data_IF_209611609935
#
_entry.id   IF_209611609935
#
_cell.length_a   1.000
_cell.length_b   1.000
_cell.length_c   1.000
_cell.angle_alpha   90.00
_cell.angle_beta   90.00
_cell.angle_gamma   90.00
#
_symmetry.space_group_name_H-M   'P 1'
#
loop_
_entity.id
_entity.type
_entity.pdbx_description
1 polymer ?
#
# COMPACT_ATOMS: atom_id res chain seq x y z
N UNK A 1 27.42 24.53 -20.18
CA UNK A 1 26.96 23.45 -21.95
C UNK A 1 25.36 24.01 -22.39
N UNK A 2 25.50 25.43 -23.11
CA UNK A 2 23.84 25.85 -23.03
C UNK A 2 23.24 25.44 -24.61
N UNK A 3 23.78 24.82 -25.06
CA UNK A 3 23.19 24.87 -26.77
C UNK A 3 22.19 24.03 -27.06
N UNK A 4 21.77 23.14 -26.65
CA UNK A 4 20.74 21.79 -26.81
C UNK A 4 19.44 21.70 -26.30
N UNK A 5 18.81 23.24 -25.92
CA UNK A 5 17.67 23.29 -25.21
C UNK A 5 16.44 23.84 -26.21
N UNK A 6 16.84 24.67 -27.47
CA UNK A 6 16.15 25.37 -27.90
C UNK A 6 15.78 24.80 -29.15
N UNK A 7 16.58 23.57 -29.83
CA UNK A 7 16.58 22.78 -30.99
C UNK A 7 15.22 21.93 -31.19
N UNK A 8 15.00 21.10 -30.21
CA UNK A 8 13.87 20.02 -30.21
C UNK A 8 12.39 20.53 -30.08
N UNK A 9 12.16 21.57 -29.96
CA UNK A 9 10.13 22.14 -29.67
C UNK A 9 10.62 22.79 -31.34
N UNK A 10 11.95 23.72 -31.50
CA UNK A 10 11.85 24.23 -32.88
C UNK A 10 11.73 22.75 -34.49
N UNK A 11 12.41 21.70 -34.17
CA UNK A 11 12.31 20.63 -35.03
C UNK A 11 10.70 19.54 -34.86
N UNK A 12 10.32 19.81 -33.79
CA UNK A 12 8.80 19.53 -33.88
C UNK A 12 7.29 20.88 -34.51
N UNK A 13 8.20 21.81 -34.25
CA UNK A 13 7.08 22.48 -35.09
C UNK A 13 7.45 22.45 -36.81
N UNK A 14 8.71 22.14 -37.17
CA UNK A 14 8.93 21.80 -38.56
C UNK A 14 8.13 20.38 -39.14
N UNK A 15 7.75 19.61 -37.87
CA UNK A 15 7.25 18.04 -38.37
C UNK A 15 5.46 18.65 -37.95
N UNK A 16 5.25 19.38 -37.17
CA UNK A 16 3.96 19.69 -36.76
C UNK A 16 2.93 20.13 -37.93
N UNK A 17 3.44 20.54 -39.25
CA UNK A 17 2.74 20.72 -40.18
C UNK A 17 2.14 19.78 -40.60
N UNK A 18 2.87 18.24 -40.82
CA UNK A 18 2.27 16.88 -41.40
C UNK A 18 0.58 16.80 -40.24
N UNK A 19 0.53 17.14 -38.70
CA UNK A 19 -0.33 17.38 -38.36
C UNK A 19 -1.53 16.94 -38.81
N UNK A 20 -2.36 17.94 -40.03
CA UNK A 20 -3.62 17.81 -40.30
C UNK A 20 -3.70 16.57 -41.64
N UNK A 21 -2.66 16.12 -41.51
CA UNK A 21 -2.67 14.44 -42.22
C UNK A 21 -2.88 13.14 -41.61
N UNK A 22 -3.04 13.49 -40.20
CA UNK A 22 -3.03 12.28 -39.47
C UNK A 22 -4.21 11.99 -38.53
N UNK A 23 -4.83 10.55 -38.73
CA UNK A 23 -5.83 10.55 -37.85
C UNK A 23 -5.84 10.37 -36.34
N UNK A 24 -7.00 11.14 -35.50
CA UNK A 24 -6.76 11.31 -34.13
C UNK A 24 -5.88 10.68 -33.17
N UNK A 25 -6.18 8.81 -33.81
CA UNK A 25 -5.11 7.95 -33.23
C UNK A 25 -3.99 8.26 -33.36
N UNK A 26 -3.13 8.09 -34.70
CA UNK A 26 -2.25 8.90 -35.27
C UNK A 26 -1.57 9.90 -34.76
N UNK A 27 -2.15 10.88 -34.53
CA UNK A 27 -1.11 11.85 -32.97
C UNK A 27 -1.02 11.32 -31.77
N UNK A 28 -2.12 10.83 -31.08
CA UNK A 28 -1.63 10.25 -30.03
C UNK A 28 -0.40 9.37 -29.93
N UNK A 29 -0.08 8.73 -30.99
CA UNK A 29 1.13 7.66 -30.74
C UNK A 29 1.80 8.43 -31.25
N UNK A 30 2.12 9.03 -32.16
CA UNK A 30 3.37 10.08 -33.07
C UNK A 30 4.01 11.14 -31.54
N UNK A 31 2.79 11.42 -30.39
CA UNK A 31 3.19 12.40 -29.47
C UNK A 31 3.88 11.13 -28.48
N UNK A 32 3.25 10.10 -28.06
CA UNK A 32 3.58 9.30 -27.00
C UNK A 32 5.41 8.80 -27.81
N UNK A 33 5.35 8.45 -28.94
CA UNK A 33 6.82 7.81 -29.42
C UNK A 33 7.61 9.35 -29.65
N UNK A 34 7.32 10.55 -29.69
CA UNK A 34 8.88 11.74 -28.90
C UNK A 34 8.66 11.44 -27.70
N UNK A 35 7.91 11.88 -26.70
CA UNK A 35 7.47 12.28 -25.82
C UNK A 35 8.41 11.66 -24.21
N UNK A 36 7.87 9.95 -24.77
CA UNK A 36 7.95 8.66 -23.56
C UNK A 36 8.34 7.64 -23.89
N UNK A 37 9.11 7.83 -25.08
CA UNK A 37 10.15 6.57 -25.25
C UNK A 37 11.40 6.48 -24.39
N UNK A 38 11.86 5.78 -23.98
CA UNK A 38 13.63 5.74 -23.39
C UNK A 38 14.95 6.58 -24.18
N UNK A 39 14.84 7.08 -24.83
CA UNK A 39 15.36 7.77 -26.19
C UNK A 39 15.42 8.91 -25.92
N UNK A 40 14.12 9.84 -25.69
CA UNK A 40 13.26 10.97 -25.57
C UNK A 40 13.66 11.40 -23.50
N UNK A 41 13.72 10.39 -22.92
CA UNK A 41 14.27 10.35 -21.64
C UNK A 41 15.27 11.21 -21.75
N UNK A 42 16.57 10.24 -22.36
CA UNK A 42 17.83 10.55 -21.91
C UNK A 42 18.29 11.92 -22.68
N UNK A 43 17.35 12.22 -24.13
CA UNK A 43 17.82 13.09 -24.95
C UNK A 43 17.07 14.25 -25.10
N UNK A 44 15.86 14.43 -24.99
CA UNK A 44 14.26 15.43 -24.42
C UNK A 44 14.33 16.16 -23.11
N UNK A 45 14.62 17.48 -22.82
CA UNK A 45 14.78 18.08 -21.71
C UNK A 45 12.92 18.14 -21.66
N UNK A 46 13.07 17.85 -20.12
CA UNK A 46 11.63 18.00 -19.88
C UNK A 46 10.56 18.70 -20.19
N UNK A 47 11.24 20.44 -20.17
CA UNK A 47 10.62 21.26 -20.71
C UNK A 47 10.01 21.56 -21.82
N UNK A 48 11.15 20.83 -22.90
CA UNK A 48 10.78 20.67 -23.96
C UNK A 48 9.49 19.46 -24.25
N UNK A 49 9.91 18.41 -23.33
CA UNK A 49 8.52 17.55 -23.90
C UNK A 49 7.28 18.42 -23.29
N UNK A 50 7.17 18.64 -22.52
CA UNK A 50 6.10 19.59 -21.71
C UNK A 50 5.33 20.50 -22.73
N UNK A 51 6.35 21.08 -23.18
CA UNK A 51 5.68 22.37 -24.34
C UNK A 51 5.17 21.39 -25.76
N UNK A 52 6.14 20.03 -26.02
CA UNK A 52 5.45 19.71 -27.31
C UNK A 52 3.97 18.97 -27.38
N UNK A 53 3.87 18.52 -26.08
CA UNK A 53 2.51 17.98 -25.64
C UNK A 53 1.69 19.42 -25.12
N UNK A 54 1.90 20.27 -24.81
CA UNK A 54 1.03 21.78 -25.03
C UNK A 54 0.85 22.00 -26.24
N UNK A 55 1.42 21.91 -27.07
CA UNK A 55 1.32 22.70 -28.28
C UNK A 55 0.62 22.11 -29.07
N UNK A 56 0.58 20.48 -28.74
CA UNK A 56 -0.48 19.49 -29.61
C UNK A 56 -1.90 19.50 -28.96
N UNK A 57 -1.88 20.16 -27.61
CA UNK A 57 -2.90 19.49 -27.09
C UNK A 57 -3.74 21.19 -27.51
N UNK A 58 -3.08 22.00 -27.85
CA UNK A 58 -3.88 23.30 -27.91
C UNK A 58 -4.54 23.19 -29.85
N UNK A 59 -3.37 22.20 -30.77
CA UNK A 59 -4.02 21.83 -31.62
C UNK A 59 -4.93 20.75 -31.90
N UNK A 60 -5.04 19.96 -31.00
CA UNK A 60 -6.28 19.39 -31.06
C UNK A 60 -7.82 19.76 -30.41
N UNK A 61 -7.91 20.80 -29.84
CA UNK A 61 -8.86 21.53 -29.01
C UNK A 61 -9.37 22.44 -30.26
N UNK A 62 -8.45 23.09 -31.32
CA UNK A 62 -8.60 23.67 -31.80
C UNK A 62 -9.45 23.19 -33.46
N UNK A 63 -9.49 22.04 -33.24
CA UNK A 63 -9.66 21.03 -34.58
C UNK A 63 -10.66 20.40 -34.29
N UNK A 64 -11.29 20.25 -32.61
CA UNK A 64 -12.17 19.47 -32.05
C UNK A 64 -13.63 20.88 -32.56
N UNK A 65 -13.18 22.01 -31.94
CA UNK A 65 -13.96 22.76 -32.58
C UNK A 65 -14.09 24.00 -33.69
N UNK A 66 -13.67 23.11 -34.24
CA UNK A 66 -13.94 23.35 -36.13
C UNK A 66 -14.73 22.46 -36.78
N UNK A 67 -15.38 21.05 -36.36
CA UNK A 67 -16.20 20.53 -36.78
C UNK A 67 -17.97 21.18 -37.73
N UNK A 68 -17.38 21.73 -39.29
CA UNK A 68 -18.02 21.37 -40.22
C UNK A 68 -17.92 20.09 -41.20
N UNK A 69 -18.16 18.94 -40.50
CA UNK A 69 -18.13 17.67 -41.40
C UNK A 69 -18.73 16.64 -40.78
N UNK A 70 -20.05 15.47 -41.23
CA UNK A 70 -19.70 14.47 -39.90
C UNK A 70 -18.73 13.30 -40.39
N UNK A 71 -18.27 13.07 -38.84
CA UNK A 71 -17.10 11.95 -38.66
C UNK A 71 -17.84 10.56 -39.71
N UNK A 72 -16.70 10.54 -40.64
CA UNK A 72 -16.68 8.76 -40.89
C UNK A 72 -16.97 7.83 -39.74
N UNK A 73 -18.40 7.02 -39.87
CA UNK A 73 -19.28 6.37 -38.66
C UNK A 73 -18.34 5.05 -38.14
N UNK A 74 -16.94 5.30 -38.18
CA UNK A 74 -15.89 4.18 -37.69
C UNK A 74 -14.77 4.41 -36.92
N UNK A 75 -14.54 5.85 -36.63
CA UNK A 75 -13.60 6.30 -35.96
C UNK A 75 -13.36 6.11 -34.31
N UNK A 76 -12.87 4.85 -33.68
CA UNK A 76 -13.07 4.18 -32.46
C UNK A 76 -12.27 5.33 -31.62
N UNK A 77 -11.35 6.61 -31.83
CA UNK A 77 -10.75 7.77 -31.07
C UNK A 77 -11.40 8.88 -31.83
N UNK A 78 -11.68 9.80 -31.36
CA UNK A 78 -12.15 11.40 -31.80
C UNK A 78 -11.08 12.10 -30.75
N UNK A 79 -11.02 13.58 -31.60
CA UNK A 79 -10.26 14.25 -30.84
C UNK A 79 -10.19 14.96 -29.90
N UNK A 80 -11.43 14.77 -29.33
CA UNK A 80 -11.74 14.97 -27.45
C UNK A 80 -10.86 14.04 -26.54
N UNK A 81 -11.13 12.38 -27.13
CA UNK A 81 -10.08 11.21 -26.70
C UNK A 81 -8.82 11.85 -26.58
N UNK A 82 -8.13 12.48 -27.95
CA UNK A 82 -6.69 13.16 -27.93
C UNK A 82 -6.66 14.52 -27.00
N UNK A 83 -7.57 15.49 -27.03
CA UNK A 83 -7.12 15.82 -26.08
C UNK A 83 -7.48 16.09 -24.06
N UNK A 84 -7.79 14.88 -24.15
CA UNK A 84 -8.21 14.14 -22.89
C UNK A 84 -6.82 13.21 -22.34
N UNK A 85 -6.31 12.96 -23.74
CA UNK A 85 -4.91 12.29 -23.31
C UNK A 85 -3.96 12.98 -23.04
N UNK A 86 -3.65 13.80 -23.93
CA UNK A 86 -2.50 14.93 -24.30
C UNK A 86 -3.06 15.67 -22.67
N UNK A 87 -3.76 16.04 -21.95
CA UNK A 87 -4.06 16.43 -20.70
C UNK A 87 -3.76 16.33 -19.53
N UNK A 88 -4.01 14.89 -19.53
CA UNK A 88 -3.49 13.67 -18.55
C UNK A 88 -1.68 13.88 -19.05
N UNK A 89 -1.32 13.40 -20.38
CA UNK A 89 0.08 12.69 -20.09
C UNK A 89 0.58 14.85 -19.82
N UNK A 90 0.13 15.72 -19.92
CA UNK A 90 0.80 17.13 -19.16
C UNK A 90 0.45 17.04 -17.65
N UNK A 91 -0.17 16.32 -17.07
CA UNK A 91 -0.68 16.43 -15.62
C UNK A 91 0.56 15.33 -15.21
N UNK A 92 0.82 14.20 -15.78
CA UNK A 92 1.81 13.24 -15.51
C UNK A 92 3.12 14.27 -15.23
N UNK A 93 3.48 14.44 -16.54
CA UNK A 93 4.97 15.14 -16.98
C UNK A 93 4.88 16.05 -15.53
N UNK A 94 4.19 17.17 -15.08
CA UNK A 94 3.70 18.49 -14.32
C UNK A 94 4.51 17.46 -12.66
N UNK A 95 3.45 16.73 -12.27
CA UNK A 95 3.17 16.37 -11.01
C UNK A 95 4.14 14.93 -10.39
N UNK A 96 4.24 13.44 -11.14
CA UNK A 96 5.21 12.99 -11.08
C UNK A 96 6.32 13.12 -10.70
N UNK A 97 7.52 13.76 -11.00
CA UNK A 97 8.40 14.21 -11.60
C UNK A 97 8.45 14.93 -9.56
N UNK A 98 7.63 15.24 -8.44
CA UNK A 98 7.66 15.68 -7.63
C UNK A 98 7.38 14.84 -6.19
N UNK A 99 6.56 13.53 -7.09
CA UNK A 99 5.82 12.74 -6.46
C UNK A 99 6.82 11.75 -6.00
N UNK A 100 7.16 11.46 -6.96
CA UNK A 100 8.73 9.88 -7.00
C UNK A 100 9.97 10.29 -6.98
N UNK A 101 10.90 10.05 -6.11
CA UNK A 101 12.33 9.96 -5.77
C UNK A 101 13.41 10.03 -7.10
N UNK A 102 14.21 10.49 -6.94
CA UNK A 102 15.19 10.65 -8.08
C UNK A 102 15.80 9.00 -8.38
N UNK A 103 15.58 8.34 -7.20
CA UNK A 103 15.79 6.94 -8.03
C UNK A 103 14.85 6.51 -9.12
N UNK A 104 13.59 6.65 -9.21
CA UNK A 104 12.60 6.41 -10.14
C UNK A 104 12.61 6.61 -11.04
N UNK A 105 13.91 7.27 -11.82
CA UNK A 105 13.57 8.42 -12.76
C UNK A 105 13.36 7.51 -14.17
N UNK A 106 12.89 6.73 -14.65
CA UNK A 106 11.83 5.46 -15.11
C UNK A 106 10.83 5.72 -15.49
N UNK A 107 10.53 6.00 -14.13
CA UNK A 107 8.69 5.79 -13.68
C UNK A 107 8.07 7.06 -13.49
N UNK A 108 8.98 8.18 -13.93
CA UNK A 108 8.66 9.52 -13.67
C UNK A 108 8.35 10.15 -14.97
N UNK A 109 8.35 9.36 -16.09
CA UNK A 109 8.34 9.87 -17.54
C UNK A 109 7.48 8.57 -18.42
N UNK A 110 7.19 7.28 -17.38
CA UNK A 110 5.93 6.47 -18.18
C UNK A 110 4.82 6.51 -19.12
N UNK A 111 4.73 6.46 -19.85
CA UNK A 111 3.32 6.12 -20.32
C UNK A 111 2.41 5.48 -19.49
N UNK A 112 0.91 5.41 -19.69
CA UNK A 112 0.00 4.76 -18.93
C UNK A 112 -0.04 2.95 -19.13
N UNK A 113 0.55 2.46 -19.91
CA UNK A 113 0.68 1.24 -20.58
C UNK A 113 1.88 0.30 -19.57
N UNK A 114 2.79 1.00 -19.17
CA UNK A 114 3.80 0.28 -18.06
C UNK A 114 3.66 -0.65 -16.84
N UNK A 115 2.08 -1.40 -16.92
CA UNK A 115 1.67 -1.42 -15.98
C UNK A 115 2.38 -2.37 -14.42
N UNK A 116 3.14 -3.43 -14.97
CA UNK A 116 4.23 -4.29 -14.22
C UNK A 116 4.96 -3.52 -13.08
N UNK A 117 5.85 -2.94 -13.87
CA UNK A 117 6.85 -2.27 -12.79
C UNK A 117 6.31 -0.70 -12.13
N UNK A 118 5.25 -0.15 -12.59
CA UNK A 118 4.57 0.75 -12.06
C UNK A 118 4.08 -0.15 -10.74
N UNK A 119 3.74 -0.58 -10.97
CA UNK A 119 2.93 -1.60 -9.45
C UNK A 119 3.68 -1.51 -8.73
N UNK A 120 5.17 -2.50 -8.80
CA UNK A 120 6.10 -2.36 -7.97
C UNK A 120 6.31 -1.89 -7.97
N UNK A 121 7.09 -0.18 -8.25
CA UNK A 121 7.18 0.91 -8.05
C UNK A 121 6.02 1.38 -6.33
N UNK A 122 5.16 1.46 -6.72
CA UNK A 122 3.83 1.62 -5.79
C UNK A 122 3.83 0.86 -4.30
N UNK A 123 4.55 -0.81 -4.78
CA UNK A 123 4.31 -1.75 -3.68
C UNK A 123 5.98 -1.44 -3.02
N UNK A 124 6.81 -0.66 -3.97
CA UNK A 124 8.32 -0.19 -3.11
C UNK A 124 8.05 0.99 -2.31
N UNK A 125 7.18 1.83 -2.85
CA UNK A 125 6.93 3.10 -1.88
C UNK A 125 6.15 2.51 -0.56
N UNK A 126 5.14 1.86 -0.17
CA UNK A 126 4.82 1.32 0.92
C UNK A 126 5.54 0.47 1.79
N UNK A 127 6.88 -0.23 1.13
CA UNK A 127 7.47 -0.87 2.15
C UNK A 127 8.41 0.54 2.33
N UNK A 128 9.14 1.05 2.04
CA UNK A 128 9.80 2.64 2.39
C UNK A 128 9.19 3.57 3.15
N UNK A 129 8.14 3.39 3.48
CA UNK A 129 7.34 3.88 4.38
C UNK A 129 6.54 5.16 4.10
N UNK A 130 6.31 5.33 2.57
CA UNK A 130 5.83 6.41 2.03
C UNK A 130 4.41 6.56 2.75
N UNK A 131 3.40 7.41 3.03
CA UNK A 131 2.12 7.55 3.61
C UNK A 131 1.06 7.24 2.45
N UNK A 132 -0.12 6.94 2.86
CA UNK A 132 -1.40 6.27 1.91
C UNK A 132 -1.68 7.74 1.25
N UNK A 133 -1.26 8.85 1.54
CA UNK A 133 -1.62 9.90 0.63
C UNK A 133 -0.70 10.26 -0.38
N UNK A 134 0.42 9.87 -0.47
CA UNK A 134 1.37 9.97 -1.32
C UNK A 134 1.18 8.87 -2.28
N UNK A 135 0.81 7.75 -1.47
CA UNK A 135 0.65 6.38 -2.80
C UNK A 135 -0.53 7.02 -3.81
N UNK A 136 -1.43 7.02 -3.00
CA UNK A 136 -2.88 8.18 -3.37
C UNK A 136 -2.51 8.84 -5.06
N UNK A 137 -1.39 10.16 -4.59
CA UNK A 137 -1.46 11.03 -4.81
C UNK A 137 -0.57 10.69 -6.39
N UNK A 138 0.31 9.89 -6.25
CA UNK A 138 0.96 9.06 -8.08
C UNK A 138 -0.12 8.18 -8.60
N UNK A 139 -1.52 7.52 -8.14
CA UNK A 139 -2.37 6.71 -8.10
C UNK A 139 -3.48 7.47 -9.46
N UNK A 140 -3.76 8.83 -8.48
CA UNK A 140 -4.64 10.18 -9.36
C UNK A 140 -3.99 10.66 -10.47
N UNK A 141 -2.76 10.28 -10.74
CA UNK A 141 -1.67 10.81 -12.38
C UNK A 141 -2.09 9.62 -12.87
N UNK A 142 -1.82 8.54 -12.36
CA UNK A 142 -1.66 7.30 -13.30
C UNK A 142 -3.39 7.20 -13.76
N UNK A 143 -3.77 7.24 -13.41
CA UNK A 143 -5.39 6.77 -13.59
C UNK A 143 -5.32 5.13 -13.91
N UNK A 144 -4.76 4.09 -13.61
CA UNK A 144 -4.89 2.53 -14.31
C UNK A 144 -6.54 2.41 -13.04
N UNK A 145 -7.36 1.71 -14.34
CA UNK A 145 -8.84 1.18 -13.90
C UNK A 145 -8.13 0.12 -12.59
N UNK A 146 -9.18 -0.19 -11.89
CA UNK A 146 -8.91 -1.27 -10.85
C UNK A 146 -7.54 -1.32 -9.57
N UNK A 147 -7.44 0.04 -9.54
CA UNK A 147 -6.24 0.13 -8.76
C UNK A 147 -6.42 1.50 -7.84
N UNK A 148 -6.07 1.17 -6.28
CA UNK A 148 -6.84 1.46 -5.21
C UNK A 148 -5.33 1.79 -4.04
N UNK A 149 -5.24 2.79 -3.69
CA UNK A 149 -4.36 2.49 -2.54
C UNK A 149 -4.44 1.57 -1.60
N UNK A 150 -5.64 1.01 -1.21
CA UNK A 150 -6.20 -0.04 0.11
C UNK A 150 -5.80 -1.14 -1.26
N UNK A 151 -5.57 -1.18 -2.08
CA UNK A 151 -4.88 -2.52 -3.05
C UNK A 151 -3.76 -2.91 -2.90
N UNK A 152 -2.76 -1.48 -3.12
CA UNK A 152 -1.52 -1.53 -3.02
C UNK A 152 -1.06 -1.96 -1.68
N UNK A 153 -1.74 -1.35 -0.43
CA UNK A 153 -1.14 -1.80 0.66
C UNK A 153 -1.70 -3.12 1.09
N UNK A 154 -2.70 -3.69 0.99
CA UNK A 154 -2.87 -5.34 1.21
C UNK A 154 -2.46 -5.90 0.51
N UNK A 155 -1.59 -5.58 -0.86
CA UNK A 155 -0.71 -6.66 -1.31
C UNK A 155 0.83 -6.39 -0.72
N UNK A 156 1.15 -5.18 -0.54
CA UNK A 156 2.60 -4.76 -0.21
C UNK A 156 2.63 -5.74 1.26
N UNK A 157 1.46 -5.53 2.31
CA UNK A 157 1.33 -6.27 3.70
C UNK A 157 1.61 -7.64 2.95
N UNK A 158 0.79 -8.63 2.52
CA UNK A 158 0.46 -9.70 1.87
C UNK A 158 2.01 -10.48 1.68
N UNK A 159 2.28 -9.83 0.77
CA UNK A 159 3.80 -9.90 0.23
C UNK A 159 4.98 -9.76 1.74
N UNK A 160 5.13 -9.09 2.38
CA UNK A 160 5.80 -9.06 3.63
C UNK A 160 5.45 -9.80 4.41
N UNK A 161 4.17 -10.18 4.54
CA UNK A 161 3.94 -11.29 5.91
C UNK A 161 4.54 -12.84 4.94
N UNK A 162 4.15 -13.40 4.19
CA UNK A 162 5.17 -14.68 3.23
C UNK A 162 6.19 -14.33 3.51
N UNK A 163 7.18 -13.29 3.42
CA UNK A 163 8.18 -12.70 3.81
C UNK A 163 9.06 -12.91 5.10
N UNK A 164 8.16 -12.81 6.27
CA UNK A 164 8.45 -12.99 7.64
C UNK A 164 9.26 -13.70 8.41
N UNK A 165 9.30 -14.64 7.61
CA UNK A 165 10.51 -16.04 7.55
C UNK A 165 11.99 -15.46 7.84
N UNK A 166 12.12 -14.29 7.49
CA UNK A 166 13.53 -13.88 7.08
C UNK A 166 13.74 -12.23 7.42
N UNK A 167 13.23 -11.68 8.91
CA UNK A 167 13.51 -10.47 8.57
C UNK A 167 13.42 -9.14 8.50
N UNK A 168 11.80 -9.38 7.94
CA UNK A 168 10.64 -7.97 7.55
C UNK A 168 9.74 -7.30 8.53
N UNK A 169 10.59 -7.78 9.73
CA UNK A 169 9.38 -7.45 10.97
C UNK A 169 9.51 -6.06 11.25
N UNK A 170 10.31 -5.01 10.85
CA UNK A 170 10.38 -3.55 10.86
C UNK A 170 9.81 -3.02 9.49
N UNK A 171 9.76 -3.55 8.42
CA UNK A 171 8.96 -3.22 7.39
C UNK A 171 7.46 -3.76 7.83
N UNK A 172 7.45 -4.60 8.15
CA UNK A 172 5.95 -4.49 8.56
C UNK A 172 5.14 -3.33 9.50
N UNK A 173 6.16 -3.26 10.75
CA UNK A 173 6.11 -2.78 12.00
C UNK A 173 5.65 -1.14 10.85
N UNK A 174 6.33 -0.83 9.76
CA UNK A 174 6.68 0.68 9.22
C UNK A 174 5.74 0.67 8.65
N UNK A 175 4.67 -0.28 7.68
CA UNK A 175 3.43 -0.09 6.86
C UNK A 175 2.80 0.34 7.82
N UNK A 176 2.55 -0.47 8.88
CA UNK A 176 1.10 -0.48 10.11
C UNK A 176 1.30 1.19 10.51
N UNK A 177 2.02 1.17 11.22
CA UNK A 177 2.31 2.59 11.95
C UNK A 177 1.86 3.36 10.67
N UNK A 178 2.22 3.58 9.42
CA UNK A 178 1.76 4.62 8.48
C UNK A 178 0.14 4.30 8.18
N UNK A 179 -0.41 2.88 8.43
CA UNK A 179 -2.04 3.14 8.19
C UNK A 179 -2.42 3.65 9.20
N UNK A 180 -2.13 3.46 10.30
CA UNK A 180 -2.74 3.72 11.81
C UNK A 180 -2.43 5.39 11.80
N UNK A 181 -1.47 6.13 11.76
CA UNK A 181 -0.95 7.27 11.31
C UNK A 181 -1.83 8.18 10.44
N UNK A 182 -2.33 7.42 9.23
CA UNK A 182 -3.19 7.77 8.15
C UNK A 182 -4.69 8.09 8.54
N UNK A 183 -5.26 6.73 9.66
CA UNK A 183 -6.33 6.84 10.08
C UNK A 183 -6.51 8.19 11.49
N UNK A 184 -5.79 8.34 12.18
CA UNK A 184 -5.58 8.57 13.45
C UNK A 184 -5.99 10.20 12.86
N UNK A 185 -5.12 10.62 11.33
CA UNK A 185 -5.41 11.81 10.77
C UNK A 185 -6.62 11.98 9.99
N UNK A 186 -7.79 11.06 10.15
CA UNK A 186 -8.88 11.37 9.92
C UNK A 186 -9.04 10.83 8.38
N UNK A 187 -7.67 10.17 7.60
CA UNK A 187 -7.95 9.56 6.23
C UNK A 187 -8.59 8.40 6.62
N UNK A 188 -9.38 8.46 5.08
CA UNK A 188 -10.37 7.06 4.48
C UNK A 188 -9.61 6.26 3.78
N UNK A 189 -8.41 6.47 3.03
CA UNK A 189 -8.24 5.63 2.10
C UNK A 189 -7.47 4.13 1.90
N UNK A 190 -7.17 3.90 3.51
CA UNK A 190 -6.43 2.85 4.03
C UNK A 190 -7.12 2.63 5.36
N UNK A 191 -7.37 1.72 6.21
CA UNK A 191 -7.60 1.24 6.98
C UNK A 191 -7.19 -0.09 8.14
N UNK A 192 -7.17 0.02 9.34
CA UNK A 192 -6.77 -1.28 9.93
C UNK A 192 -7.32 -2.72 9.36
N UNK A 193 -8.77 -2.29 9.10
CA UNK A 193 -9.34 -4.04 8.33
C UNK A 193 -8.57 -4.15 7.14
N UNK A 194 -7.79 -2.71 6.30
CA UNK A 194 -7.30 -3.60 4.87
C UNK A 194 -5.91 -4.45 5.43
N UNK A 195 -5.24 -4.19 6.82
CA UNK A 195 -4.25 -4.85 6.85
C UNK A 195 -4.62 -5.95 7.80
N UNK A 196 -5.32 -5.97 8.88
CA UNK A 196 -5.96 -7.17 9.69
C UNK A 196 -6.40 -8.38 8.42
N UNK A 197 -6.92 -7.88 7.65
CA UNK A 197 -7.40 -9.12 6.55
C UNK A 197 -6.84 -10.34 6.11
N UNK A 198 -5.28 -8.78 5.61
CA UNK A 198 -3.57 -9.89 5.56
C UNK A 198 -3.31 -10.70 6.05
N UNK A 199 -3.40 -10.29 7.68
CA UNK A 199 -2.76 -10.55 8.68
C UNK A 199 -3.43 -12.24 9.51
N UNK A 200 -4.44 -11.80 9.07
CA UNK A 200 -5.58 -12.91 10.19
C UNK A 200 -5.28 -14.60 9.38
N UNK A 201 -5.16 -14.78 8.45
CA UNK A 201 -4.85 -15.91 7.84
C UNK A 201 -3.04 -16.57 7.89
N UNK A 202 -2.11 -15.70 7.92
CA UNK A 202 -0.90 -16.06 9.07
C UNK A 202 -0.84 -16.36 10.59
N UNK A 203 -1.52 -15.33 11.23
CA UNK A 203 -1.91 -15.60 13.03
C UNK A 203 -2.56 -16.85 13.32
N UNK A 204 -3.44 -17.07 11.80
CA UNK A 204 -4.67 -18.22 12.32
C UNK A 204 -3.57 -19.93 11.71
N UNK A 205 -2.70 -19.67 11.11
CA UNK A 205 -1.63 -20.44 10.16
C UNK A 205 -0.91 -21.68 11.46
N UNK A 206 -1.04 -22.59 11.85
CA UNK A 206 -0.61 -23.73 12.76
C UNK A 206 0.98 -24.27 12.34
N UNK A 207 1.56 -23.72 11.27
CA UNK A 207 2.79 -24.21 10.61
C UNK A 207 4.26 -22.97 11.12
N UNK A 208 3.28 -21.80 11.89
CA UNK A 208 4.02 -20.55 11.99
C UNK A 208 3.93 -20.41 13.37
N UNK A 209 5.15 -20.02 13.65
CA UNK A 209 6.28 -20.32 14.79
C UNK A 209 5.23 -19.45 15.64
N UNK A 210 4.78 -19.64 17.02
CA UNK A 210 3.62 -19.10 18.13
C UNK A 210 4.84 -18.11 18.29
N UNK A 211 6.10 -17.52 18.78
CA UNK A 211 6.70 -16.15 18.98
C UNK A 211 6.66 -15.43 17.47
N UNK A 212 6.44 -16.14 16.15
CA UNK A 212 6.85 -14.62 15.04
C UNK A 212 4.78 -14.48 15.40
N UNK A 213 3.81 -15.43 15.53
CA UNK A 213 2.51 -15.26 15.32
C UNK A 213 2.43 -14.07 16.71
N UNK A 214 2.94 -14.07 17.88
CA UNK A 214 2.92 -13.17 19.07
C UNK A 214 3.25 -11.93 19.06
N UNK A 215 4.79 -11.35 17.74
CA UNK A 215 5.65 -10.43 17.80
C UNK A 215 4.88 -9.95 16.83
N UNK A 216 3.80 -9.95 16.11
CA UNK A 216 3.34 -9.65 15.23
C UNK A 216 1.54 -9.14 15.71
N UNK A 217 0.96 -9.85 16.52
CA UNK A 217 -0.37 -9.50 17.33
C UNK A 217 0.13 -8.14 18.49
N UNK A 218 1.26 -8.41 18.67
CA UNK A 218 1.76 -7.60 19.50
C UNK A 218 1.57 -6.11 19.21
N UNK A 219 2.76 -5.71 17.96
CA UNK A 219 2.35 -4.74 16.89
C UNK A 219 1.32 -4.37 16.84
N UNK A 220 0.29 -5.32 16.45
CA UNK A 220 -1.15 -4.74 16.01
C UNK A 220 -1.88 -4.16 17.06
N UNK A 221 -1.68 -5.03 18.24
CA UNK A 221 -2.81 -4.36 19.53
C UNK A 221 -2.36 -2.62 19.77
N UNK A 222 -0.53 -1.88 19.26
CA UNK A 222 -0.13 -1.27 19.58
C UNK A 222 -0.54 0.04 18.66
N UNK A 223 -1.01 -0.82 17.61
CA UNK A 223 -0.69 0.30 16.14
C UNK A 223 -2.61 0.24 15.80
N UNK A 224 -3.73 -0.51 16.35
CA UNK A 224 -4.69 -0.49 15.98
C UNK A 224 -5.74 -1.48 17.11
N UNK A 225 -6.86 -0.68 17.04
CA UNK A 225 -7.95 -1.29 17.71
C UNK A 225 -7.97 -2.64 17.71
N UNK A 226 -8.29 -3.35 18.08
CA UNK A 226 -8.23 -4.91 17.58
C UNK A 226 -9.90 -4.98 17.93
N UNK A 227 -10.45 -6.10 16.71
CA UNK A 227 -11.62 -6.59 17.40
C UNK A 227 -11.80 -8.21 18.48
N UNK A 228 -13.12 -8.22 19.01
CA UNK A 228 -12.68 -9.43 19.66
C UNK A 228 -12.54 -10.43 19.79
N UNK A 229 -12.39 -10.79 18.39
CA UNK A 229 -11.91 -12.00 17.95
C UNK A 229 -10.35 -11.97 17.68
N UNK A 230 -9.80 -11.06 17.47
CA UNK A 230 -8.12 -10.69 17.24
C UNK A 230 -7.95 -10.72 18.68
N UNK A 231 -8.35 -9.84 19.21
CA UNK A 231 -7.97 -10.07 21.12
C UNK A 231 -8.00 -11.58 21.58
N UNK A 232 -8.85 -12.34 21.62
CA UNK A 232 -8.79 -13.45 22.08
C UNK A 232 -8.00 -14.40 21.28
N UNK A 233 -7.94 -14.25 20.19
CA UNK A 233 -6.41 -15.22 19.51
C UNK A 233 -4.97 -14.53 20.19
N UNK A 234 -4.77 -13.17 20.43
CA UNK A 234 -3.82 -12.78 21.10
C UNK A 234 -3.82 -13.34 22.80
N UNK A 235 -4.75 -13.91 23.08
CA UNK A 235 -4.76 -14.13 24.70
C UNK A 235 -4.37 -15.33 24.40
N UNK A 236 -4.98 -16.23 23.37
CA UNK A 236 -4.62 -17.75 23.14
C UNK A 236 -3.30 -17.68 22.66
N UNK A 237 -1.94 -17.00 21.86
CA UNK A 237 -1.03 -17.54 22.06
C UNK A 237 -0.07 -16.81 22.91
N UNK A 238 -0.65 -15.67 23.57
CA UNK A 238 -0.29 -15.55 24.75
C UNK A 238 0.46 -16.40 26.08
N UNK A 239 -0.76 -17.06 26.71
CA UNK A 239 -1.22 -18.18 27.24
C UNK A 239 -0.23 -19.12 26.28
N UNK A 240 -0.21 -19.59 25.23
CA UNK A 240 0.67 -21.09 24.93
C UNK A 240 2.43 -20.84 24.78
N UNK A 241 2.33 -19.36 25.16
CA UNK A 241 4.06 -19.10 24.71
C UNK A 241 4.35 -19.16 26.32
N UNK A 242 3.29 -18.60 26.86
CA UNK A 242 3.57 -18.83 29.21
C UNK A 242 3.95 -19.48 29.02
N UNK A 243 2.48 -20.57 28.97
CA UNK A 243 2.73 -22.20 29.50
C UNK A 243 3.58 -23.40 29.04
N UNK A 244 4.03 -22.60 27.44
CA UNK A 244 5.02 -23.58 26.42
C UNK A 244 6.34 -23.78 27.46
N UNK A 245 6.88 -22.64 28.84
CA UNK A 245 7.96 -22.32 29.13
C UNK A 245 8.12 -22.94 30.08
N UNK A 246 7.00 -23.59 31.15
CA UNK A 246 7.11 -24.43 32.02
C UNK A 246 6.33 -25.99 32.07
N UNK A 247 5.37 -25.84 31.28
CA UNK A 247 4.62 -27.37 30.72
C UNK A 247 4.99 -27.36 28.88
N UNK A 248 6.12 -28.11 28.56
CA UNK A 248 6.02 -27.90 27.45
C UNK A 248 5.11 -29.62 26.69
N UNK A 249 4.43 -30.38 27.43
CA UNK A 249 3.56 -30.99 26.86
C UNK A 249 2.51 -30.75 27.11
N UNK A 250 1.59 -29.49 27.59
CA UNK A 250 0.56 -29.30 27.46
C UNK A 250 0.02 -28.35 26.17
N UNK A 251 -0.71 -28.75 25.80
CA UNK A 251 -1.74 -27.95 24.39
C UNK A 251 -2.36 -27.23 25.12
N UNK A 252 -2.56 -26.07 24.60
CA UNK A 252 -3.58 -24.70 25.09
C UNK A 252 -4.52 -24.14 24.12
N UNK A 253 -5.93 -25.05 23.94
CA UNK A 253 -6.50 -24.67 23.03
C UNK A 253 -7.37 -23.52 23.30
N UNK A 254 -7.66 -22.81 22.23
CA UNK A 254 -9.02 -21.65 22.15
C UNK A 254 -9.78 -22.43 23.11
N UNK A 255 -10.78 -23.41 23.29
CA UNK A 255 -11.71 -23.42 24.45
C UNK A 255 -10.98 -23.24 25.79
N UNK A 256 -9.70 -23.54 25.99
CA UNK A 256 -9.05 -23.01 27.56
C UNK A 256 -9.12 -21.52 27.54
N UNK A 257 -9.30 -20.44 27.13
CA UNK A 257 -9.40 -19.38 27.16
C UNK A 257 -10.23 -18.08 26.90
N UNK A 258 -11.86 -19.34 25.85
CA UNK A 258 -12.80 -18.05 25.60
C UNK A 258 -13.53 -18.26 26.67
N UNK A 259 -13.67 -18.03 27.70
CA UNK A 259 -14.26 -17.63 28.63
C UNK A 259 -12.99 -17.18 29.99
N UNK A 260 -13.29 -16.25 31.02
CA UNK A 260 -13.24 -16.18 32.31
C UNK A 260 -12.84 -17.37 33.01
N UNK A 261 -14.39 -18.31 33.64
CA UNK A 261 -14.39 -19.28 33.49
C UNK A 261 -13.19 -20.67 33.19
N UNK A 262 -13.28 -20.55 31.98
CA UNK A 262 -12.15 -21.31 31.41
C UNK A 262 -10.78 -21.13 31.42
N UNK A 263 -10.49 -19.51 31.86
CA UNK A 263 -9.11 -19.62 31.94
C UNK A 263 -8.85 -19.77 33.46
N UNK A 264 -9.92 -19.60 34.09
CA UNK A 264 -9.80 -20.16 35.62
C UNK A 264 -9.87 -21.35 35.97
N UNK A 265 -10.81 -22.39 35.20
CA UNK A 265 -10.24 -23.61 35.31
C UNK A 265 -8.92 -23.97 34.74
N UNK A 266 -8.46 -23.25 33.36
CA UNK A 266 -6.77 -23.52 33.16
C UNK A 266 -5.78 -23.51 34.22
N UNK A 267 -6.14 -22.13 34.71
CA UNK A 267 -5.23 -21.30 35.89
C UNK A 267 -5.26 -22.80 36.93
N UNK A 268 -5.88 -23.20 37.48
CA UNK A 268 -6.05 -24.43 39.00
C UNK A 268 -5.77 -25.42 38.41
N UNK A 269 -5.92 -26.01 37.29
CA UNK A 269 -5.15 -27.00 36.72
C UNK A 269 -3.87 -26.90 36.81
N UNK A 270 -3.26 -25.98 36.50
CA UNK A 270 -1.93 -25.71 36.16
C UNK A 270 -0.92 -25.51 37.98
N UNK A 271 -2.46 -25.01 38.41
CA UNK A 271 -1.57 -24.76 39.90
C UNK A 271 -1.39 -25.86 40.47
N UNK A 272 -2.49 -26.97 40.39
CA UNK A 272 -2.54 -28.62 41.16
C UNK A 272 -1.74 -29.18 40.47
N UNK A 273 -0.92 -29.06 39.41
CA UNK A 273 -0.17 -29.42 38.73
C UNK A 273 1.60 -28.66 39.09
N UNK A 274 1.49 -27.77 39.82
CA UNK A 274 2.55 -27.40 40.36
C UNK A 274 3.58 -28.27 40.92
N UNK A 275 4.78 -28.40 40.86
CA UNK A 275 5.36 -28.74 41.89
C UNK A 275 7.48 -28.12 42.16
N UNK A 276 7.56 -26.84 41.29
CA UNK A 276 8.60 -26.33 40.76
C UNK A 276 8.18 -24.61 41.07
N UNK A 277 9.44 -23.70 41.46
CA UNK A 277 9.21 -22.08 41.45
C UNK A 277 8.95 -21.80 40.58
N UNK A 278 9.90 -22.54 39.27
CA UNK A 278 10.01 -21.73 37.65
C UNK A 278 8.30 -21.81 37.55
N UNK A 279 7.61 -23.09 37.65
CA UNK A 279 6.17 -23.25 37.55
C UNK A 279 4.88 -22.07 37.71
N UNK A 280 5.51 -21.71 39.51
CA UNK A 280 4.98 -20.80 39.92
C UNK A 280 4.90 -19.67 39.33
N UNK A 281 6.36 -19.16 39.10
CA UNK A 281 6.60 -17.87 38.35
C UNK A 281 5.85 -17.89 36.68
N UNK A 282 6.04 -19.00 36.43
CA UNK A 282 4.95 -18.96 34.99
C UNK A 282 3.87 -18.70 35.26
N UNK A 283 2.70 -19.28 36.55
CA UNK A 283 1.90 -19.03 37.04
C UNK A 283 1.40 -17.10 37.21
N UNK A 284 2.20 -16.27 37.79
CA UNK A 284 2.64 -15.07 37.60
C UNK A 284 2.26 -14.60 36.59
N UNK A 285 3.41 -14.99 35.57
CA UNK A 285 3.15 -13.85 34.26
C UNK A 285 2.13 -14.22 33.37
N UNK A 286 0.90 -15.20 33.53
CA UNK A 286 0.05 -15.93 32.97
C UNK A 286 -0.80 -14.52 33.54
N UNK A 287 -0.92 -14.87 34.70
CA UNK A 287 -2.07 -13.41 35.35
C UNK A 287 -1.78 -11.84 34.91
N UNK A 288 -0.58 -11.67 34.71
CA UNK A 288 0.11 -10.47 33.72
C UNK A 288 -0.74 -10.32 32.82
N UNK A 289 -0.50 -11.44 31.45
CA UNK A 289 -0.85 -11.65 30.04
C UNK A 289 -2.53 -11.42 29.73
N UNK A 290 -2.88 -11.69 31.27
CA UNK A 290 -4.64 -12.24 31.19
C UNK A 290 -5.38 -11.03 31.24
N UNK A 291 -6.58 -10.98 30.61
CA UNK A 291 -7.58 -9.71 31.15
C UNK A 291 -7.67 -10.55 32.50
N UNK A 292 -8.29 -9.19 33.20
CA UNK A 292 -8.70 -9.37 34.93
C UNK A 292 -9.68 -10.57 34.70
N UNK A 293 -9.51 -11.67 35.92
CA UNK A 293 -10.60 -12.52 35.93
C UNK A 293 -11.33 -11.65 36.64
N UNK A 294 -13.19 -11.78 36.14
CA UNK A 294 -14.47 -11.43 37.06
C UNK A 294 -14.34 -11.98 38.60
N UNK A 295 -13.64 -11.46 39.58
CA UNK A 295 -13.55 -11.76 40.98
C UNK A 295 -13.08 -11.12 41.64
N UNK A 296 -12.15 -9.60 41.32
CA UNK A 296 -11.57 -8.88 41.93
C UNK A 296 -12.65 -7.52 42.64
N UNK A 297 -13.64 -7.46 43.02
CA UNK A 297 -14.01 -6.38 43.58
C UNK A 297 -12.60 -5.27 43.81
N UNK A 298 -12.15 -4.46 42.71
CA UNK A 298 -11.51 -3.11 42.30
C UNK A 298 -10.86 -2.89 41.18
N UNK A 299 -11.83 -1.77 40.56
CA UNK A 299 -11.08 -0.82 39.65
C UNK A 299 -10.88 -1.07 38.44
N UNK A 300 -12.35 -0.83 37.87
CA UNK A 300 -12.26 -0.05 36.41
C UNK A 300 -11.26 1.16 36.43
N UNK A 301 -10.47 0.82 36.21
CA UNK A 301 -9.55 2.01 35.43
C UNK A 301 -9.41 0.93 33.80
N UNK A 302 -9.85 1.48 32.77
CA UNK A 302 -9.17 1.79 31.36
C UNK A 302 -8.05 2.83 31.53
N UNK A 303 -6.66 1.83 31.35
CA UNK A 303 -5.58 2.82 31.22
C UNK A 303 -4.70 1.64 30.19
N UNK A 304 -4.66 1.83 29.21
CA UNK A 304 -3.73 2.00 27.71
C UNK A 304 -4.35 2.53 26.75
N UNK A 305 -4.32 4.34 26.86
CA UNK A 305 -4.13 4.67 25.78
C UNK A 305 -3.18 5.74 26.18
N UNK A 306 -2.35 5.40 25.59
CA UNK A 306 -1.01 6.71 25.24
C UNK A 306 -0.11 5.93 23.60
#
# INVERSE_FOLDING_TARGET
MCVFRADWVHRFVACSDYMHKLLPIDVTQFIDAIVFVPRSLQQLPFDARREIVRRTLKYSRQISGKKKKPESVSAEVTWDDVSQHLQQSLTHLKTLPRLLPSADIPYRHMPKNTTPKLWQLLLGMVVDGQCPTRVDSVLQVVRVKDWSTRRVVSEAVALIVVTLRQDPMEILQRIIDQVSQHQNDGGTLVGSEDVMSEIRPFCSNSAIEVKLRLSILKILEQSFSLSDEDLQLLILYRTQAVVAAAWPDLQVAEDNISSDGKRSELFYKLLDGSTGISQFLTLSDLLKVWPPLSGSPGQYVSLYCH
#
